data_IF_748345240188
#
_entry.id   IF_748345240188
#
_cell.length_a   1.000
_cell.length_b   1.000
_cell.length_c   1.000
_cell.angle_alpha   90.00
_cell.angle_beta   90.00
_cell.angle_gamma   90.00
#
_symmetry.space_group_name_H-M   'P 1'
#
loop_
_entity.id
_entity.type
_entity.pdbx_description
1 polymer ?
#
# COMPACT_ATOMS: atom_id res chain seq x y z
N UNK A 1 22.95 20.07 39.95
CA UNK A 1 21.28 19.87 39.07
C UNK A 1 20.05 18.93 39.77
N UNK A 2 19.22 19.53 40.13
CA UNK A 2 18.15 18.71 41.05
C UNK A 2 17.29 17.80 39.57
N UNK A 3 17.22 16.68 39.42
CA UNK A 3 16.60 16.27 38.00
C UNK A 3 15.08 16.25 38.82
N UNK A 4 14.25 16.83 38.28
CA UNK A 4 12.81 16.66 38.42
C UNK A 4 12.25 15.04 38.63
N UNK A 5 11.37 14.65 39.02
CA UNK A 5 11.04 13.36 39.13
C UNK A 5 10.11 12.83 37.83
N UNK A 6 9.98 13.75 37.45
CA UNK A 6 8.73 13.29 35.85
C UNK A 6 9.64 13.37 35.17
N UNK A 7 10.84 14.14 34.90
CA UNK A 7 11.99 14.19 33.83
C UNK A 7 12.48 12.30 34.20
N UNK A 8 12.63 12.10 35.41
CA UNK A 8 13.20 10.70 35.60
C UNK A 8 12.42 9.56 35.34
N UNK A 9 11.56 9.81 35.33
CA UNK A 9 10.61 8.98 34.69
C UNK A 9 9.88 8.34 33.56
N UNK A 10 9.74 9.52 32.78
CA UNK A 10 9.87 9.88 31.58
C UNK A 10 11.22 9.67 30.34
N UNK A 11 12.49 9.79 30.99
CA UNK A 11 13.81 9.02 30.81
C UNK A 11 14.13 7.77 31.16
N UNK A 12 13.16 6.56 31.85
CA UNK A 12 12.99 5.60 32.23
C UNK A 12 12.23 5.24 30.82
N UNK A 13 11.30 5.35 30.82
CA UNK A 13 10.04 4.98 29.54
C UNK A 13 10.93 5.12 28.52
N UNK A 14 11.59 6.43 28.39
CA UNK A 14 11.78 6.30 26.63
C UNK A 14 13.16 5.00 26.41
N UNK A 15 13.73 4.93 27.69
CA UNK A 15 15.18 3.89 27.71
C UNK A 15 14.69 2.76 27.21
N UNK A 16 13.14 2.35 28.37
CA UNK A 16 12.57 1.11 27.82
C UNK A 16 12.13 0.87 26.13
N UNK A 17 11.37 1.77 25.68
CA UNK A 17 10.76 1.71 24.63
C UNK A 17 11.40 2.36 23.68
N UNK A 18 12.97 2.50 23.92
CA UNK A 18 13.68 3.01 22.15
C UNK A 18 14.83 2.16 22.35
N UNK A 19 15.64 1.82 21.22
CA UNK A 19 17.12 0.79 21.15
C UNK A 19 17.61 1.96 20.42
N UNK A 20 19.36 1.99 20.77
CA UNK A 20 19.90 2.71 20.20
C UNK A 20 20.44 1.98 19.00
N UNK A 21 20.57 2.58 17.71
CA UNK A 21 21.20 2.54 16.45
C UNK A 21 22.33 2.28 16.61
N UNK A 22 22.89 0.57 15.89
CA UNK A 22 24.10 0.12 16.42
C UNK A 22 25.39 0.56 15.83
N UNK A 23 25.12 1.46 14.95
CA UNK A 23 25.96 2.16 13.57
C UNK A 23 26.51 3.67 14.41
N UNK A 24 25.09 4.52 15.05
CA UNK A 24 25.29 6.23 15.21
C UNK A 24 24.87 6.21 16.70
N UNK A 25 24.41 5.33 17.36
CA UNK A 25 23.70 5.51 18.57
C UNK A 25 22.39 5.95 18.81
N UNK A 26 21.80 6.53 17.46
CA UNK A 26 20.69 7.07 17.80
C UNK A 26 19.51 6.24 18.35
N UNK A 27 18.91 7.19 19.37
CA UNK A 27 17.79 6.62 19.93
C UNK A 27 16.44 6.04 19.06
N UNK A 28 15.87 4.73 18.64
CA UNK A 28 14.85 4.72 17.41
C UNK A 28 13.84 3.58 18.28
N UNK A 29 12.60 4.24 18.48
CA UNK A 29 11.54 3.91 18.76
C UNK A 29 10.81 3.08 17.88
N UNK A 30 10.04 1.85 18.32
CA UNK A 30 9.76 0.87 17.30
C UNK A 30 8.03 1.10 18.00
N UNK A 31 7.49 1.21 17.11
CA UNK A 31 5.61 1.05 17.13
C UNK A 31 4.89 -0.33 17.11
N UNK A 32 5.17 -0.21 15.82
CA UNK A 32 4.71 -2.05 15.27
C UNK A 32 5.61 -2.49 14.25
N UNK A 33 5.73 -3.45 13.68
CA UNK A 33 6.75 -4.01 12.85
C UNK A 33 6.83 -5.19 12.81
N UNK A 34 7.86 -5.53 11.68
CA UNK A 34 9.25 -6.37 12.00
C UNK A 34 10.24 -6.07 12.49
N UNK A 35 11.14 -7.48 12.67
CA UNK A 35 12.45 -7.27 13.37
C UNK A 35 13.24 -6.27 13.35
N UNK A 36 13.35 -6.58 11.63
CA UNK A 36 14.14 -5.70 11.03
C UNK A 36 13.72 -4.09 10.66
N UNK A 37 14.62 -3.22 11.42
CA UNK A 37 14.45 -1.53 11.34
C UNK A 37 15.70 -1.10 10.81
N UNK A 38 15.37 0.30 10.21
CA UNK A 38 16.23 0.71 9.59
C UNK A 38 16.37 2.06 9.81
N UNK A 39 17.92 2.76 10.59
CA UNK A 39 18.06 4.16 11.43
C UNK A 39 18.26 5.42 10.19
N UNK A 40 17.29 5.94 10.25
CA UNK A 40 16.73 7.14 9.60
C UNK A 40 17.85 8.27 9.22
N UNK A 41 18.71 8.42 10.35
CA UNK A 41 19.96 9.21 10.55
C UNK A 41 21.25 8.75 9.82
N UNK A 42 21.85 7.10 9.74
CA UNK A 42 23.08 6.85 9.61
C UNK A 42 22.36 5.74 7.92
N UNK A 43 21.15 5.90 7.78
CA UNK A 43 20.68 4.77 6.80
C UNK A 43 21.09 3.25 6.94
N UNK A 44 21.50 2.87 8.16
CA UNK A 44 21.81 1.70 8.47
C UNK A 44 20.56 0.69 8.77
N UNK A 45 20.31 -0.61 8.14
CA UNK A 45 19.41 -1.33 8.61
C UNK A 45 20.29 -2.32 10.24
N UNK A 46 19.21 -2.86 10.58
CA UNK A 46 19.52 -3.59 11.93
C UNK A 46 18.44 -4.03 12.45
N UNK A 47 18.64 -5.29 13.11
CA UNK A 47 17.96 -5.95 13.92
C UNK A 47 17.23 -5.76 15.01
N UNK A 48 16.22 -5.84 15.50
CA UNK A 48 15.55 -4.89 16.69
C UNK A 48 15.82 -5.71 17.92
N UNK A 49 15.37 -7.62 17.65
CA UNK A 49 15.79 -8.09 18.49
C UNK A 49 17.03 -8.32 19.00
N UNK A 50 18.00 -8.34 18.28
CA UNK A 50 19.97 -8.62 18.24
C UNK A 50 20.92 -7.51 18.28
N UNK A 51 20.27 -6.18 18.12
CA UNK A 51 20.88 -4.95 18.33
C UNK A 51 21.82 -4.86 17.04
N UNK A 52 22.15 -6.26 15.98
CA UNK A 52 22.99 -6.41 14.90
C UNK A 52 23.30 -6.07 13.68
N UNK A 53 23.79 -5.34 12.78
CA UNK A 53 23.41 -4.69 11.45
C UNK A 53 23.50 -5.65 10.67
N UNK A 54 21.84 -5.59 9.68
CA UNK A 54 21.68 -6.89 9.08
C UNK A 54 22.25 -6.42 7.85
N UNK A 55 23.11 -7.43 7.46
CA UNK A 55 23.89 -7.94 6.60
C UNK A 55 23.26 -8.91 5.25
N UNK A 56 22.06 -9.00 5.11
CA UNK A 56 21.43 -9.67 4.29
C UNK A 56 20.85 -9.20 3.68
N UNK A 57 19.29 -9.75 2.90
CA UNK A 57 18.15 -8.81 2.26
C UNK A 57 17.83 -8.17 3.03
N UNK A 58 17.31 -6.34 2.80
CA UNK A 58 16.72 -5.69 3.14
C UNK A 58 15.07 -5.69 2.88
N UNK A 59 14.63 -5.70 4.03
CA UNK A 59 12.85 -5.91 3.74
C UNK A 59 12.04 -4.55 4.46
N UNK A 60 12.93 -3.45 4.76
CA UNK A 60 12.47 -2.34 5.66
C UNK A 60 11.98 -1.25 4.53
N UNK A 61 10.60 -1.24 4.73
CA UNK A 61 10.32 -0.37 3.51
C UNK A 61 10.74 1.18 3.67
N UNK A 62 10.82 1.77 4.91
CA UNK A 62 11.71 3.07 4.43
C UNK A 62 13.36 3.03 4.17
N UNK A 63 13.82 1.89 3.97
CA UNK A 63 15.13 1.60 3.21
C UNK A 63 14.76 1.80 1.43
N UNK A 64 13.92 1.12 1.43
CA UNK A 64 13.33 1.12 -0.04
C UNK A 64 12.95 2.63 -0.51
N UNK A 65 12.26 3.53 0.51
CA UNK A 65 12.17 4.89 0.02
C UNK A 65 13.23 5.74 0.01
N UNK A 66 14.07 5.90 0.89
CA UNK A 66 15.13 6.60 1.27
C UNK A 66 15.70 6.01 -0.50
N UNK A 67 16.02 4.85 -0.76
CA UNK A 67 17.34 4.31 -1.82
C UNK A 67 16.37 4.87 -3.26
N UNK A 68 15.11 4.77 -3.14
CA UNK A 68 14.27 5.31 -4.45
C UNK A 68 14.60 7.10 -4.49
N UNK A 69 14.34 8.25 -3.20
CA UNK A 69 14.82 9.27 -3.37
C UNK A 69 16.53 9.41 -3.29
N UNK A 70 17.35 8.61 -3.29
CA UNK A 70 18.69 8.80 -3.93
C UNK A 70 19.19 8.18 -4.82
N UNK A 71 18.18 7.88 -5.62
CA UNK A 71 19.19 7.52 -6.93
C UNK A 71 19.24 6.18 -7.44
N UNK A 72 19.11 5.37 -6.38
CA UNK A 72 19.46 3.86 -5.54
C UNK A 72 18.30 2.81 -7.08
N UNK A 73 18.55 1.75 -7.68
CA UNK A 73 17.82 1.12 -8.76
C UNK A 73 17.76 -0.01 -8.03
N UNK A 74 17.68 -0.20 -6.69
CA UNK A 74 17.20 -1.46 -5.89
C UNK A 74 16.78 -2.36 -6.23
N UNK A 75 16.68 -3.47 -6.31
CA UNK A 75 16.05 -4.43 -6.83
C UNK A 75 14.41 -4.19 -5.99
N UNK A 76 13.29 -4.13 -6.24
CA UNK A 76 11.96 -4.63 -5.52
C UNK A 76 12.46 -6.04 -5.05
N UNK A 77 12.43 -6.23 -3.97
CA UNK A 77 12.30 -8.11 -4.05
C UNK A 77 11.12 -8.29 -4.00
N UNK A 78 10.80 -9.11 -4.57
CA UNK A 78 9.01 -9.95 -5.09
C UNK A 78 8.61 -10.19 -4.47
N UNK A 79 9.97 -10.76 -3.35
CA UNK A 79 9.49 -11.79 -1.86
C UNK A 79 10.14 -11.11 -0.46
N UNK A 80 9.75 -10.01 -0.61
CA UNK A 80 9.87 -9.45 0.65
C UNK A 80 8.44 -9.51 1.43
N UNK A 81 8.43 -10.36 2.78
CA UNK A 81 6.79 -10.48 3.16
C UNK A 81 6.83 -9.09 4.14
N UNK A 82 7.49 -8.32 3.70
CA UNK A 82 7.24 -6.98 4.41
C UNK A 82 6.07 -5.99 3.87
N UNK A 83 5.10 -6.03 3.64
CA UNK A 83 3.41 -5.78 3.71
C UNK A 83 3.64 -5.71 1.95
N UNK A 84 3.93 -6.79 1.59
CA UNK A 84 3.65 -6.82 0.01
C UNK A 84 2.36 -7.99 0.13
N UNK A 85 2.00 -8.49 -1.32
CA UNK A 85 1.24 -9.71 -1.31
C UNK A 85 2.16 -10.83 -1.02
N UNK A 86 1.72 -11.91 -1.34
CA UNK A 86 2.38 -13.55 -1.54
C UNK A 86 2.24 -14.04 -2.80
N UNK A 87 3.44 -14.72 -3.26
CA UNK A 87 3.16 -15.08 -4.59
C UNK A 87 2.28 -15.91 -4.78
N UNK A 88 1.10 -16.55 -5.50
CA UNK A 88 -0.05 -17.48 -5.94
C UNK A 88 0.67 -18.51 -4.75
N UNK A 89 1.69 -19.28 -5.74
CA UNK A 89 1.92 -20.95 -5.06
C UNK A 89 2.31 -20.64 -3.36
N UNK A 90 2.81 -19.68 -3.15
CA UNK A 90 3.15 -19.47 -1.27
C UNK A 90 1.48 -19.46 -0.75
N UNK A 91 0.78 -18.87 -1.00
CA UNK A 91 -0.46 -18.44 -1.03
C UNK A 91 -1.44 -19.66 -0.82
N UNK A 92 -1.51 -20.16 -2.29
CA UNK A 92 -2.46 -21.82 -2.23
C UNK A 92 -1.37 -23.26 -1.43
N UNK A 93 0.06 -23.09 -1.45
CA UNK A 93 0.60 -23.94 -0.50
C UNK A 93 0.05 -24.19 0.81
N UNK A 94 0.13 -22.47 1.47
CA UNK A 94 -0.20 -22.29 2.86
C UNK A 94 -1.19 -22.44 2.94
N UNK A 95 -2.31 -22.23 2.63
CA UNK A 95 -3.46 -22.38 2.51
C UNK A 95 -4.33 -24.41 2.15
N UNK A 96 -3.71 -24.87 1.24
CA UNK A 96 -4.01 -26.42 1.43
C UNK A 96 -3.22 -26.91 2.55
N UNK A 97 -2.25 -26.58 2.91
CA UNK A 97 -2.42 -27.27 4.31
C UNK A 97 -3.02 -26.74 5.29
N UNK A 98 -3.13 -25.98 5.28
CA UNK A 98 -4.34 -25.38 6.48
C UNK A 98 -5.11 -26.09 6.57
N UNK A 99 -6.21 -26.27 5.82
CA UNK A 99 -7.49 -26.97 5.30
C UNK A 99 -7.71 -28.38 4.91
N UNK A 100 -6.42 -29.14 5.12
CA UNK A 100 -5.88 -30.20 4.82
C UNK A 100 -6.92 -31.29 5.14
N UNK A 101 -7.38 -31.04 6.62
CA UNK A 101 -7.90 -31.64 7.74
C UNK A 101 -9.33 -31.27 7.56
N UNK A 102 -10.03 -30.23 6.60
CA UNK A 102 -11.22 -29.43 6.42
C UNK A 102 -12.12 -29.49 5.15
N UNK A 103 -12.38 -30.61 5.11
CA UNK A 103 -12.59 -31.28 3.55
C UNK A 103 -13.92 -30.72 2.73
N UNK A 104 -14.95 -29.84 3.46
CA UNK A 104 -15.74 -29.08 3.16
C UNK A 104 -15.14 -27.41 3.06
N UNK A 105 -13.89 -26.85 3.07
CA UNK A 105 -13.13 -25.80 2.73
C UNK A 105 -12.77 -25.80 1.71
N UNK A 106 -12.71 -24.72 0.74
CA UNK A 106 -12.57 -24.41 -0.61
C UNK A 106 -11.66 -23.60 -1.15
N UNK A 107 -10.42 -24.03 -1.31
CA UNK A 107 -9.29 -23.27 -1.42
C UNK A 107 -9.33 -22.52 -2.44
N UNK A 108 -9.92 -22.85 -3.63
CA UNK A 108 -9.87 -22.37 -4.97
C UNK A 108 -10.62 -21.27 -4.79
N UNK A 109 -11.73 -20.22 -4.22
CA UNK A 109 -12.30 -19.27 -3.37
C UNK A 109 -10.94 -18.31 -3.12
N UNK A 110 -10.47 -18.34 -2.37
CA UNK A 110 -9.43 -17.16 -1.82
C UNK A 110 -8.63 -16.95 -2.78
N UNK A 111 -8.07 -18.10 -3.33
CA UNK A 111 -6.73 -18.07 -4.55
C UNK A 111 -7.45 -17.03 -5.92
N UNK A 112 -8.56 -17.34 -6.15
CA UNK A 112 -9.22 -16.65 -7.27
C UNK A 112 -9.53 -15.24 -7.02
N UNK A 113 -9.97 -14.99 -5.49
CA UNK A 113 -9.81 -13.53 -5.04
C UNK A 113 -8.40 -13.22 -5.05
N UNK A 114 -7.59 -13.25 -4.54
CA UNK A 114 -5.61 -12.79 -4.65
C UNK A 114 -5.67 -12.47 -6.12
N UNK A 115 -5.94 -13.55 -7.00
CA UNK A 115 -5.07 -13.35 -8.12
C UNK A 115 -6.23 -12.41 -9.32
N UNK A 116 -7.23 -12.19 -9.06
CA UNK A 116 -7.54 -11.28 -9.39
C UNK A 116 -7.19 -9.69 -8.59
N UNK A 117 -6.93 -9.74 -7.04
CA UNK A 117 -6.77 -8.47 -6.79
C UNK A 117 -5.03 -8.19 -6.79
N UNK A 118 -4.49 -9.28 -7.28
CA UNK A 118 -3.09 -9.13 -7.76
C UNK A 118 -3.04 -8.21 -9.25
N UNK A 119 -3.50 -8.86 -10.04
CA UNK A 119 -4.13 -8.10 -11.45
C UNK A 119 -4.31 -6.68 -11.42
N UNK A 120 -5.64 -6.91 -10.83
CA UNK A 120 -5.70 -5.62 -10.36
C UNK A 120 -5.01 -4.60 -9.92
N UNK A 121 -3.92 -4.80 -9.27
CA UNK A 121 -3.04 -3.98 -8.71
C UNK A 121 -1.95 -3.68 -9.42
N UNK A 122 -1.48 -4.31 -10.18
CA UNK A 122 -0.57 -4.36 -11.51
C UNK A 122 -0.73 -3.76 -12.48
N UNK A 123 -1.99 -4.42 -13.22
CA UNK A 123 -2.50 -3.64 -14.19
C UNK A 123 -3.68 -2.20 -14.51
N UNK A 124 -4.14 -2.20 -13.11
CA UNK A 124 -4.94 -1.02 -13.09
C UNK A 124 -4.85 0.06 -12.04
N UNK A 125 -3.67 -0.34 -10.66
CA UNK A 125 -3.93 0.58 -9.92
C UNK A 125 -2.49 1.11 -9.65
N UNK A 126 -1.41 0.71 -10.13
CA UNK A 126 0.46 0.71 -9.94
C UNK A 126 0.29 2.17 -11.32
N UNK A 127 0.00 1.85 -12.30
CA UNK A 127 -0.36 2.72 -13.74
C UNK A 127 -1.10 3.67 -13.71
N UNK A 128 -2.45 3.98 -12.88
CA UNK A 128 -2.84 4.63 -12.46
C UNK A 128 -2.32 5.54 -11.54
N UNK A 129 -1.37 4.90 -10.31
CA UNK A 129 -1.07 5.66 -9.30
C UNK A 129 0.24 6.70 -10.44
N UNK A 130 1.21 6.18 -11.12
CA UNK A 130 2.52 6.59 -11.49
C UNK A 130 1.58 7.92 -12.77
N UNK A 131 0.60 7.72 -13.19
CA UNK A 131 -0.07 8.79 -14.09
C UNK A 131 -0.55 9.98 -13.61
N UNK A 132 -1.06 9.58 -12.26
CA UNK A 132 -1.18 10.66 -11.08
C UNK A 132 -0.13 11.57 -10.80
N UNK A 133 1.58 10.61 -10.66
CA UNK A 133 2.67 11.25 -10.46
C UNK A 133 3.17 12.82 -10.57
N UNK A 134 2.70 12.09 -11.96
CA UNK A 134 3.05 13.39 -12.89
C UNK A 134 2.07 14.70 -13.19
N UNK A 135 2.99 15.75 -13.22
CA UNK A 135 2.02 17.17 -13.51
C UNK A 135 1.26 16.87 -15.13
N UNK A 136 0.32 17.64 -15.04
CA UNK A 136 -0.34 17.56 -16.54
C UNK A 136 0.24 18.57 -17.46
N UNK A 137 0.64 17.67 -18.36
CA UNK A 137 1.61 18.89 -19.15
C UNK A 137 0.18 19.26 -19.97
N UNK A 138 0.22 20.82 -20.33
CA UNK A 138 -0.90 21.45 -20.65
C UNK A 138 -0.37 22.46 -21.98
N UNK A 139 0.76 22.16 -22.15
CA UNK A 139 2.21 23.20 -23.12
C UNK A 139 1.33 23.14 -24.33
N UNK A 140 0.72 22.10 -25.08
CA UNK A 140 0.31 21.52 -26.46
C UNK A 140 -0.76 22.57 -26.37
N UNK A 141 -1.72 22.60 -25.72
CA UNK A 141 -3.37 22.94 -25.28
C UNK A 141 -3.08 24.74 -25.65
N UNK A 142 -2.19 24.88 -24.88
CA UNK A 142 -1.49 26.83 -24.37
C UNK A 142 -0.81 27.24 -26.09
N UNK A 143 -0.16 26.98 -26.50
CA UNK A 143 0.64 26.33 -27.71
C UNK A 143 -0.84 26.82 -28.66
N UNK A 144 -1.80 25.59 -28.85
CA UNK A 144 -2.68 26.03 -30.09
C UNK A 144 -4.06 27.13 -29.78
N UNK A 145 -3.73 27.58 -28.36
CA UNK A 145 -4.52 28.82 -28.10
C UNK A 145 -3.92 30.13 -27.99
N UNK A 146 -2.75 30.35 -28.21
CA UNK A 146 -1.30 31.40 -28.18
C UNK A 146 -1.77 31.77 -29.98
N UNK A 147 -1.85 30.75 -31.49
CA UNK A 147 -1.93 30.41 -32.37
C UNK A 147 -3.09 30.78 -32.95
N UNK A 148 -4.27 31.15 -32.06
CA UNK A 148 -5.25 31.23 -32.60
C UNK A 148 -6.53 30.01 -33.10
N UNK A 149 -5.45 28.94 -33.30
CA UNK A 149 -6.79 27.93 -33.34
C UNK A 149 -7.37 27.35 -32.28
N UNK A 150 -7.40 27.77 -31.54
CA UNK A 150 -8.57 27.76 -30.52
C UNK A 150 -9.03 28.93 -29.62
N UNK A 151 -10.16 29.33 -29.56
CA UNK A 151 -10.71 30.36 -28.88
C UNK A 151 -10.53 30.37 -27.42
N UNK A 152 -10.80 31.42 -26.48
CA UNK A 152 -10.78 31.32 -25.29
C UNK A 152 -11.82 30.39 -24.58
N UNK A 153 -13.11 30.05 -24.86
CA UNK A 153 -14.00 29.32 -24.28
C UNK A 153 -14.04 28.13 -24.57
N UNK A 154 -13.38 27.54 -25.62
CA UNK A 154 -12.91 26.13 -25.87
C UNK A 154 -11.35 26.04 -25.18
N UNK A 155 -10.76 27.00 -25.06
CA UNK A 155 -9.25 26.59 -24.23
C UNK A 155 -9.48 26.12 -22.93
N UNK A 156 -10.93 27.36 -21.97
CA UNK A 156 -11.64 26.83 -21.04
C UNK A 156 -12.27 25.87 -20.36
N UNK A 157 -12.73 24.77 -21.28
CA UNK A 157 -13.39 24.34 -21.32
C UNK A 157 -12.33 22.98 -21.66
N UNK A 158 -11.64 22.65 -21.95
CA UNK A 158 -11.14 21.98 -22.56
C UNK A 158 -10.23 21.63 -20.73
N UNK A 159 -9.64 22.80 -20.58
CA UNK A 159 -8.86 22.63 -19.61
C UNK A 159 -9.77 22.42 -17.79
N UNK A 160 -10.97 22.99 -17.77
CA UNK A 160 -12.02 22.39 -17.10
C UNK A 160 -12.00 20.87 -16.71
N UNK A 161 -12.78 20.52 -17.96
CA UNK A 161 -12.75 19.56 -18.72
C UNK A 161 -11.30 18.05 -17.70
N UNK A 162 -9.98 18.82 -18.25
CA UNK A 162 -9.24 17.79 -18.16
C UNK A 162 -9.05 18.10 -16.12
N UNK A 163 -8.88 19.06 -15.76
CA UNK A 163 -9.32 19.80 -14.26
C UNK A 163 -9.88 18.43 -13.44
N UNK A 164 -10.95 18.35 -14.03
CA UNK A 164 -12.63 17.43 -13.34
C UNK A 164 -12.00 16.10 -13.83
N UNK A 165 -11.34 15.65 -14.83
CA UNK A 165 -10.89 13.89 -15.05
C UNK A 165 -9.77 13.50 -13.90
N UNK A 166 -8.93 14.86 -13.78
CA UNK A 166 -7.97 14.44 -13.01
C UNK A 166 -8.24 14.45 -11.80
N UNK A 167 -9.47 15.06 -11.03
CA UNK A 167 -9.52 15.02 -9.35
C UNK A 167 -10.53 13.45 -9.17
N UNK A 168 -11.14 13.15 -10.27
CA UNK A 168 -11.99 12.18 -10.14
C UNK A 168 -11.12 11.01 -10.05
N UNK A 169 -9.94 10.99 -10.72
CA UNK A 169 -9.07 9.91 -10.90
C UNK A 169 -8.11 9.93 -9.46
N UNK A 170 -7.56 11.06 -8.85
CA UNK A 170 -7.46 10.85 -7.51
C UNK A 170 -8.21 10.34 -6.66
N UNK A 171 -9.69 10.95 -6.47
CA UNK A 171 -10.31 10.45 -5.39
C UNK A 171 -10.38 8.63 -5.75
N UNK A 172 -10.74 8.05 -6.92
CA UNK A 172 -10.70 7.19 -7.30
C UNK A 172 -9.30 6.27 -6.44
N UNK A 173 -8.28 6.44 -6.93
CA UNK A 173 -7.01 6.33 -6.55
C UNK A 173 -6.82 6.13 -4.75
N UNK A 174 -7.66 7.19 -4.18
CA UNK A 174 -7.79 7.06 -2.90
C UNK A 174 -8.26 5.88 -2.36
N UNK A 175 -9.79 5.79 -2.59
CA UNK A 175 -10.67 4.50 -2.86
C UNK A 175 -9.53 3.47 -2.90
N UNK A 176 -9.03 3.38 -4.08
CA UNK A 176 -8.58 2.05 -4.46
C UNK A 176 -7.36 1.54 -3.44
N UNK A 177 -6.50 2.57 -3.15
CA UNK A 177 -5.22 2.59 -2.54
C UNK A 177 -5.69 1.87 -1.02
N UNK A 178 -6.89 2.49 -0.59
CA UNK A 178 -7.79 1.46 0.75
C UNK A 178 -7.85 0.22 0.58
N UNK A 179 -8.35 0.49 -0.75
CA UNK A 179 -8.43 -1.13 -0.75
C UNK A 179 -7.59 -2.30 -0.89
N UNK A 180 -6.56 -2.00 -1.23
CA UNK A 180 -5.24 -2.61 -1.75
C UNK A 180 -4.35 -2.27 -0.08
N UNK A 181 -4.27 -1.54 0.73
CA UNK A 181 -3.91 -1.60 2.00
C UNK A 181 -4.34 -2.69 2.67
N UNK A 182 -5.66 -2.62 2.93
CA UNK A 182 -6.41 -3.52 4.00
C UNK A 182 -6.92 -4.81 3.46
N UNK A 183 -6.64 -5.09 2.13
CA UNK A 183 -6.30 -6.62 1.20
C UNK A 183 -5.50 -7.50 1.25
N UNK A 184 -4.21 -6.16 0.93
CA UNK A 184 -2.76 -6.80 1.86
C UNK A 184 -2.75 -7.50 2.87
N UNK A 185 -3.23 -6.93 3.91
CA UNK A 185 -3.38 -7.19 5.14
C UNK A 185 -3.87 -8.34 5.99
N UNK A 186 -5.18 -8.28 4.75
CA UNK A 186 -5.99 -9.53 5.37
C UNK A 186 -5.59 -11.17 4.60
N UNK A 187 -5.26 -11.04 3.48
CA UNK A 187 -4.71 -11.55 2.42
C UNK A 187 -2.64 -12.40 3.40
N UNK A 188 -2.21 -11.21 4.23
CA UNK A 188 -1.63 -11.77 4.43
C UNK A 188 -1.72 -12.53 5.87
N UNK A 189 -2.87 -12.01 6.77
CA UNK A 189 -3.44 -12.84 8.10
C UNK A 189 -3.83 -13.78 7.86
N UNK A 190 -4.75 -14.21 6.49
CA UNK A 190 -5.14 -15.45 6.14
C UNK A 190 -3.55 -16.95 6.35
N UNK A 191 -2.78 -16.19 5.50
CA UNK A 191 -1.40 -16.95 5.46
C UNK A 191 -0.82 -17.11 7.01
N UNK A 192 -0.94 -16.23 8.12
CA UNK A 192 -0.81 -16.31 9.58
C UNK A 192 -1.49 -17.03 10.24
N UNK A 193 -2.79 -16.39 10.15
CA UNK A 193 -3.80 -17.10 10.90
C UNK A 193 -3.97 -18.49 11.20
N UNK A 194 -4.96 -18.68 11.92
CA UNK A 194 -6.02 -20.46 12.16
C UNK A 194 -6.85 -20.45 11.08
N UNK A 195 -6.99 -22.00 10.74
CA UNK A 195 -8.13 -22.11 10.22
C UNK A 195 -9.70 -20.99 10.24
N UNK A 196 -10.09 -21.29 11.33
CA UNK A 196 -11.56 -20.64 12.02
C UNK A 196 -11.28 -19.00 11.58
N UNK A 197 -9.56 -18.52 11.43
CA UNK A 197 -10.00 -16.98 11.25
C UNK A 197 -9.95 -16.73 9.29
N UNK A 198 -9.66 -18.05 8.93
CA UNK A 198 -9.39 -17.93 7.71
C UNK A 198 -10.95 -17.63 6.72
N UNK A 199 -11.75 -18.17 7.50
CA UNK A 199 -13.40 -17.08 6.65
C UNK A 199 -13.63 -16.05 7.33
N UNK A 200 -13.11 -15.33 8.72
CA UNK A 200 -13.40 -13.99 9.09
C UNK A 200 -12.81 -13.12 8.16
N UNK A 201 -11.74 -13.25 7.64
CA UNK A 201 -10.70 -12.79 6.87
C UNK A 201 -10.97 -12.89 5.70
N UNK A 202 -11.40 -13.05 4.95
CA UNK A 202 -12.30 -13.81 3.50
C UNK A 202 -13.48 -13.02 3.87
N UNK A 203 -14.18 -13.18 4.79
CA UNK A 203 -15.56 -12.54 4.81
C UNK A 203 -15.36 -10.56 5.10
N UNK A 204 -14.41 -10.21 5.76
CA UNK A 204 -13.64 -8.81 5.96
C UNK A 204 -13.41 -8.25 4.52
N UNK A 205 -13.07 -9.13 3.95
CA UNK A 205 -12.31 -8.59 2.16
C UNK A 205 -13.98 -8.44 1.70
N UNK A 206 -14.74 -9.29 1.63
CA UNK A 206 -15.90 -9.17 0.71
C UNK A 206 -16.70 -7.92 1.45
N UNK A 207 -16.98 -7.86 3.04
CA UNK A 207 -17.13 -6.36 3.46
C UNK A 207 -16.53 -5.27 2.90
N UNK A 208 -15.35 -5.13 3.14
CA UNK A 208 -15.00 -4.02 2.49
C UNK A 208 -15.21 -3.69 1.09
N UNK A 209 -15.12 -4.90 0.07
CA UNK A 209 -15.66 -4.76 -1.45
C UNK A 209 -16.91 -4.00 -1.32
N UNK A 210 -17.87 -4.07 -0.71
CA UNK A 210 -18.99 -3.67 -0.52
C UNK A 210 -19.30 -2.31 -0.50
N UNK A 211 -17.99 -1.83 1.00
CA UNK A 211 -17.89 -0.63 1.23
C UNK A 211 -17.36 0.35 0.20
N UNK A 212 -16.41 0.14 -0.58
CA UNK A 212 -15.16 0.60 -1.99
C UNK A 212 -16.34 0.37 -2.87
N UNK A 213 -17.17 -0.37 -3.08
CA UNK A 213 -18.29 0.01 -4.02
C UNK A 213 -19.10 1.13 -4.00
N UNK A 214 -19.64 1.06 -2.88
CA UNK A 214 -20.52 2.72 -2.32
C UNK A 214 -19.83 3.61 -2.46
N UNK A 215 -18.58 4.16 -2.11
CA UNK A 215 -17.62 4.98 -2.81
C UNK A 215 -17.60 5.58 -3.96
N UNK A 216 -17.29 4.76 -4.61
CA UNK A 216 -17.06 4.47 -5.73
C UNK A 216 -18.08 4.98 -6.72
N UNK A 217 -18.93 4.43 -6.40
CA UNK A 217 -20.45 4.97 -7.17
C UNK A 217 -21.02 6.41 -6.16
N UNK A 218 -20.79 7.07 -5.25
CA UNK A 218 -20.56 8.30 -4.97
C UNK A 218 -19.80 9.13 -5.87
N UNK A 219 -18.20 8.66 -5.66
CA UNK A 219 -17.59 9.35 -7.11
C UNK A 219 -18.30 9.12 -8.38
N UNK A 220 -18.94 8.51 -8.76
CA UNK A 220 -19.59 8.46 -10.45
C UNK A 220 -20.83 9.57 -10.54
N UNK A 221 -21.38 9.67 -9.11
CA UNK A 221 -22.55 10.83 -9.13
C UNK A 221 -22.03 12.02 -9.26
N UNK A 222 -21.08 12.01 -8.20
CA UNK A 222 -20.54 13.67 -8.36
C UNK A 222 -19.93 13.88 -9.67
N UNK A 223 -19.29 13.19 -10.30
CA UNK A 223 -18.48 13.54 -11.15
C UNK A 223 -20.09 13.25 -12.81
N UNK A 224 -20.75 12.58 -12.73
CA UNK A 224 -21.29 12.46 -13.42
C UNK A 224 -20.88 11.44 -14.93
N UNK A 225 -19.82 10.15 -14.15
CA UNK A 225 -19.24 9.85 -15.51
C UNK A 225 -19.03 8.39 -14.33
N UNK A 226 -19.26 7.21 -15.50
CA UNK A 226 -19.31 6.26 -14.58
C UNK A 226 -17.97 5.91 -13.98
N UNK A 227 -17.55 4.73 -12.95
CA UNK A 227 -16.77 4.77 -12.12
C UNK A 227 -16.78 2.94 -12.37
N UNK A 228 -15.45 2.40 -12.52
CA UNK A 228 -15.58 0.85 -12.44
C UNK A 228 -15.88 0.96 -11.42
N UNK A 229 -16.59 -0.66 -10.84
CA UNK A 229 -16.47 -1.28 -9.46
C UNK A 229 -15.95 -2.62 -9.47
N UNK A 230 -16.42 -3.17 -7.76
CA UNK A 230 -15.69 -5.03 -8.10
C UNK A 230 -16.21 -5.71 -7.80
N UNK A 231 -16.32 -6.62 -8.70
CA UNK A 231 -17.78 -8.18 -8.64
C UNK A 231 -17.38 -9.41 -7.45
N UNK A 232 -17.84 -9.78 -7.23
CA UNK A 232 -17.55 -10.80 -5.62
C UNK A 232 -16.74 -11.83 -5.95
N UNK A 233 -15.66 -11.68 -6.88
CA UNK A 233 -14.23 -12.37 -7.08
C UNK A 233 -13.30 -10.96 -7.36
N UNK A 234 -13.46 -10.19 -6.85
CA UNK A 234 -12.50 -8.94 -7.08
C UNK A 234 -12.45 -8.59 -8.66
N UNK A 235 -12.93 -9.04 -9.28
CA UNK A 235 -12.90 -8.22 -10.83
C UNK A 235 -13.44 -7.04 -11.11
N UNK A 236 -12.72 -5.76 -12.17
CA UNK A 236 -12.94 -4.63 -12.18
C UNK A 236 -14.09 -4.67 -13.28
N UNK A 237 -15.00 -4.22 -13.17
CA UNK A 237 -16.08 -4.47 -14.32
C UNK A 237 -16.81 -2.94 -14.92
#
# INVERSE_FOLDING_TARGET
HVCKKENVESAKLIKKETRSCPKCATPIFKINGCDQMFCTQCKTPFSWNTGRIATGVIHNPHFFQWQRENGGTGPVNPHAHCGGLPTYWGFYRNLRQKIQSYPEMNVRKYCIVMEHFTHFQEVVLIPLRNKLQREPDNKVLRMQYLAGEKTEKNFKTTLIKRYNRRNKEKEVLDIWTLLATVMIENINAMMDGTVFELEERFQNCQRLRLYVNKELSSVSETYSQKVKTFDDKFRLK
#
